data_IF_492103707837
#
_entry.id   IF_492103707837
#
_cell.length_a   1.000
_cell.length_b   1.000
_cell.length_c   1.000
_cell.angle_alpha   90.00
_cell.angle_beta   90.00
_cell.angle_gamma   90.00
#
_symmetry.space_group_name_H-M   'P 1'
#
loop_
_entity.id
_entity.type
_entity.pdbx_description
1 polymer ?
#
# COMPACT_ATOMS: atom_id res chain seq x y z
N UNK A 1 -2.03 -2.73 -4.69
CA UNK A 1 -1.42 -1.55 -4.53
C UNK A 1 -1.78 -1.04 -3.02
N UNK A 2 -1.47 -1.45 -2.03
CA UNK A 2 -1.20 -1.50 -0.82
C UNK A 2 -0.61 -0.26 0.19
N UNK A 3 -0.36 0.95 -0.91
CA UNK A 3 0.09 2.34 -0.68
C UNK A 3 -0.49 2.62 1.04
N UNK A 4 -0.77 2.14 2.27
CA UNK A 4 -0.91 2.29 3.37
C UNK A 4 -0.09 3.26 4.10
N UNK A 5 -0.47 4.40 4.95
CA UNK A 5 0.50 4.87 5.85
C UNK A 5 -0.86 5.38 6.66
N UNK A 6 0.24 5.96 7.91
CA UNK A 6 -0.59 5.92 9.11
C UNK A 6 0.30 7.60 9.97
N UNK A 7 -0.96 8.46 10.63
CA UNK A 7 -0.40 9.58 10.96
C UNK A 7 -0.04 9.56 12.24
N UNK A 8 1.33 10.38 12.52
CA UNK A 8 1.64 9.99 14.03
C UNK A 8 1.01 11.30 14.36
N UNK A 9 0.91 11.66 16.07
CA UNK A 9 0.30 10.33 16.70
C UNK A 9 -1.19 9.96 16.86
N UNK A 10 -1.88 10.09 16.00
CA UNK A 10 -3.00 9.51 16.42
C UNK A 10 -3.28 8.34 15.30
N UNK A 11 -2.27 7.59 14.89
CA UNK A 11 -2.58 6.37 14.00
C UNK A 11 -3.61 6.26 12.94
N UNK A 12 -4.46 7.39 12.58
CA UNK A 12 -5.39 7.20 11.69
C UNK A 12 -4.83 6.74 10.26
N UNK A 13 -5.37 5.97 9.22
CA UNK A 13 -5.01 5.63 8.25
C UNK A 13 -5.38 6.11 6.91
N UNK A 14 -4.91 6.60 6.34
CA UNK A 14 -4.97 6.61 5.12
C UNK A 14 -4.08 6.10 3.79
N UNK A 15 -4.41 6.49 2.62
CA UNK A 15 -3.42 5.90 1.55
C UNK A 15 -2.42 7.34 1.51
N UNK A 16 -1.21 6.79 1.37
CA UNK A 16 0.08 7.51 1.31
C UNK A 16 0.42 8.26 0.07
N UNK A 17 -0.22 8.82 -1.45
CA UNK A 17 -0.86 9.91 -1.99
C UNK A 17 -1.60 10.48 -1.42
N UNK A 18 -2.27 10.44 -0.90
CA UNK A 18 -3.76 11.38 -0.08
C UNK A 18 -3.42 11.97 0.92
N UNK A 19 -2.45 11.21 2.02
CA UNK A 19 -2.36 12.07 3.22
C UNK A 19 -1.11 13.05 2.69
N UNK A 20 0.02 12.24 2.08
CA UNK A 20 1.14 13.25 1.84
C UNK A 20 0.41 14.62 0.97
N UNK A 21 -0.39 14.52 0.33
CA UNK A 21 -1.10 15.76 -0.64
C UNK A 21 -1.51 16.69 0.46
N UNK A 22 -2.19 15.92 1.59
CA UNK A 22 -2.96 16.80 2.48
C UNK A 22 -2.24 17.65 3.25
N UNK A 23 -1.02 17.09 3.82
CA UNK A 23 0.05 17.70 5.01
C UNK A 23 0.73 18.76 3.98
N UNK A 24 1.20 18.81 2.93
CA UNK A 24 1.68 19.90 2.04
C UNK A 24 0.75 20.85 2.29
N UNK A 25 -0.37 21.36 2.19
CA UNK A 25 -1.08 22.32 2.58
C UNK A 25 -2.18 22.15 3.83
N UNK A 26 -1.79 21.61 4.70
CA UNK A 26 -2.67 21.57 6.12
C UNK A 26 -1.88 20.32 7.26
N UNK A 27 -1.33 20.40 7.78
CA UNK A 27 -0.06 19.05 8.49
C UNK A 27 -1.32 18.81 9.68
N UNK A 28 -2.52 18.67 9.67
CA UNK A 28 -2.98 18.43 10.40
C UNK A 28 -3.75 16.67 10.09
N UNK A 29 -3.98 16.17 11.23
CA UNK A 29 -5.01 15.00 10.81
C UNK A 29 -6.12 15.19 10.09
N UNK A 30 -7.03 14.76 9.17
CA UNK A 30 -8.60 15.17 8.70
C UNK A 30 -9.33 14.33 9.06
N UNK A 31 -9.06 13.44 10.15
CA UNK A 31 -9.97 12.44 10.87
C UNK A 31 -10.68 13.69 13.29
N UNK A 32 -9.31 13.84 13.06
CA UNK A 32 -9.35 14.30 14.28
C UNK A 32 -8.91 15.88 14.70
N UNK A 33 -7.97 16.27 13.53
CA UNK A 33 -7.65 17.96 13.54
C UNK A 33 -6.51 17.90 14.18
N UNK A 34 -5.84 16.78 14.81
CA UNK A 34 -4.71 16.88 15.50
C UNK A 34 -3.33 16.89 14.60
N UNK A 35 -2.06 17.75 15.17
CA UNK A 35 -0.83 18.00 14.38
C UNK A 35 -0.31 16.84 13.57
N UNK A 36 0.18 16.75 12.74
CA UNK A 36 0.71 15.22 11.90
C UNK A 36 2.29 15.69 12.56
N UNK A 37 2.74 15.25 13.12
CA UNK A 37 4.42 14.85 13.56
C UNK A 37 4.86 14.51 12.33
N UNK A 38 4.24 13.13 11.74
CA UNK A 38 5.33 12.56 10.74
C UNK A 38 4.25 11.33 10.03
N UNK A 39 4.46 10.91 8.99
CA UNK A 39 3.75 9.97 8.21
C UNK A 39 4.13 8.64 8.24
N UNK A 40 3.86 7.40 8.87
CA UNK A 40 4.40 6.23 9.03
C UNK A 40 3.70 5.90 7.87
N UNK A 41 4.59 5.29 6.30
CA UNK A 41 4.42 4.39 5.45
C UNK A 41 4.47 2.73 6.08
N UNK A 42 3.21 1.73 5.94
CA UNK A 42 3.60 0.54 6.13
C UNK A 42 4.19 0.23 4.39
N UNK A 43 5.07 0.28 3.99
CA UNK A 43 5.87 -0.33 2.47
C UNK A 43 6.03 -2.12 3.15
N UNK A 44 4.87 -2.68 3.51
CA UNK A 44 5.10 -4.01 2.97
C UNK A 44 5.28 -4.21 1.63
N UNK A 45 6.84 -5.43 1.32
CA UNK A 45 7.06 -5.72 0.09
C UNK A 45 6.03 -6.36 -0.14
N UNK A 46 5.17 -6.46 -0.99
CA UNK A 46 3.67 -7.51 -1.79
C UNK A 46 4.38 -9.21 -0.79
N UNK A 47 3.95 -9.77 -0.24
CA UNK A 47 4.55 -11.17 0.54
C UNK A 47 5.29 -12.16 -0.65
N UNK A 48 6.16 -12.38 -0.78
CA UNK A 48 6.78 -13.34 -1.57
C UNK A 48 5.71 -14.59 -1.90
N UNK A 49 4.71 -15.02 -1.15
CA UNK A 49 4.04 -15.71 -0.84
C UNK A 49 2.72 -15.11 -2.32
N UNK A 50 2.68 -13.26 -2.20
CA UNK A 50 1.55 -13.14 -3.16
C UNK A 50 2.63 -13.30 -4.75
N UNK A 51 3.75 -12.57 -4.63
CA UNK A 51 5.09 -12.67 -5.68
C UNK A 51 4.96 -14.40 -6.66
N UNK A 52 4.73 -15.47 -5.66
CA UNK A 52 4.67 -16.49 -6.22
C UNK A 52 3.26 -16.84 -6.82
N UNK A 53 2.19 -16.13 -6.88
CA UNK A 53 0.76 -16.33 -6.57
C UNK A 53 0.81 -15.40 -8.87
N UNK A 54 1.27 -14.85 -8.88
CA UNK A 54 1.61 -14.05 -10.09
C UNK A 54 2.53 -14.94 -11.23
N UNK A 55 3.70 -15.56 -10.31
CA UNK A 55 3.92 -16.46 -11.73
C UNK A 55 3.34 -17.69 -12.02
N UNK A 56 2.68 -18.44 -10.84
CA UNK A 56 1.52 -19.37 -10.97
C UNK A 56 0.37 -18.76 -12.19
N UNK A 57 0.27 -17.79 -12.09
CA UNK A 57 -1.04 -17.64 -13.40
C UNK A 57 -0.24 -17.85 -14.58
N UNK A 58 0.93 -17.24 -15.14
CA UNK A 58 1.57 -18.00 -16.07
C UNK A 58 2.10 -19.24 -16.76
N UNK A 59 1.33 -20.26 -15.82
CA UNK A 59 2.02 -21.37 -16.14
C UNK A 59 0.74 -22.29 -16.23
N UNK A 60 0.14 -22.19 -16.18
CA UNK A 60 -1.15 -23.19 -16.10
C UNK A 60 -1.96 -23.10 -18.05
N UNK A 61 -1.43 -22.14 -18.85
CA UNK A 61 -1.86 -21.64 -20.22
C UNK A 61 -1.09 -22.08 -21.79
N UNK A 62 0.33 -22.29 -20.73
CA UNK A 62 1.32 -22.41 -22.00
C UNK A 62 1.63 -24.05 -21.68
N UNK A 63 1.52 -24.87 -20.54
CA UNK A 63 1.31 -26.15 -20.56
C UNK A 63 0.85 -27.40 -21.32
N UNK A 64 -0.94 -26.81 -21.72
CA UNK A 64 -1.50 -27.64 -22.48
C UNK A 64 -0.81 -27.33 -23.95
N UNK A 65 0.36 -26.24 -24.93
CA UNK A 65 0.18 -26.16 -26.09
C UNK A 65 1.38 -27.20 -26.11
N UNK A 66 2.42 -28.02 -25.24
CA UNK A 66 3.28 -28.67 -25.50
C UNK A 66 2.47 -30.22 -25.57
N UNK A 67 1.66 -30.51 -24.79
CA UNK A 67 0.58 -32.18 -24.85
C UNK A 67 -0.66 -32.36 -25.51
N UNK A 68 -0.10 -31.68 -26.69
CA UNK A 68 -0.70 -31.85 -27.82
C UNK A 68 -0.35 -31.93 -29.33
#
# INVERSE_FOLDING_TARGET
MDDTSYVMPCLHRFCFGCIRRWAESRPTCPLCKRRVDHLHQSSAPVSLHCLLLTIQKVSLHTYWNVVT
#
